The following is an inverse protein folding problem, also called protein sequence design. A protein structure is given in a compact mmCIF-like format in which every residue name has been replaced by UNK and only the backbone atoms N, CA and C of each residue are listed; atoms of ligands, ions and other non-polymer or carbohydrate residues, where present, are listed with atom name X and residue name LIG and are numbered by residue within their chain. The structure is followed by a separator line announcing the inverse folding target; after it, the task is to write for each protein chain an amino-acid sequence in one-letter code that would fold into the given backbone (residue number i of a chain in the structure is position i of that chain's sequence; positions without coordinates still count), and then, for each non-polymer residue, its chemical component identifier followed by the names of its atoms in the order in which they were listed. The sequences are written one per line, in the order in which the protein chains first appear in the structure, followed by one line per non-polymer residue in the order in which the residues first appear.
data_IF_937143043534
#
_entry.id   IF_937143043534
#
_cell.length_a   1.000
_cell.length_b   1.000
_cell.length_c   1.000
_cell.angle_alpha   90.00
_cell.angle_beta   90.00
_cell.angle_gamma   90.00
#
_symmetry.space_group_name_H-M   'P 1'
#
loop_
_entity.id
_entity.type
_entity.pdbx_description
1 polymer ?
#
# COMPACT_ATOMS: atom_id res chain seq x y z
N UNK A 1 12.60 -3.29 -15.85
CA UNK A 1 11.58 -2.51 -15.35
C UNK A 1 10.24 -2.92 -15.95
N UNK A 2 9.64 -4.01 -15.03
CA UNK A 2 8.41 -4.02 -15.75
C UNK A 2 6.84 -2.96 -15.69
N UNK A 3 6.38 -3.70 -16.51
CA UNK A 3 5.01 -2.78 -16.27
C UNK A 3 3.93 -3.16 -15.11
N UNK A 4 3.37 -2.04 -13.85
CA UNK A 4 2.57 -2.36 -13.54
C UNK A 4 1.17 -2.32 -13.56
N UNK A 5 0.57 -3.73 -13.68
CA UNK A 5 -0.98 -3.44 -13.73
C UNK A 5 -1.86 -4.15 -12.95
N UNK A 6 -2.12 -3.36 -11.82
CA UNK A 6 -3.14 -3.93 -10.65
C UNK A 6 -3.98 -2.67 -10.28
N UNK A 7 -4.89 -3.24 -9.38
CA UNK A 7 -6.05 -2.60 -8.95
C UNK A 7 -5.80 -2.67 -7.13
N UNK A 8 -5.25 -2.18 -6.62
CA UNK A 8 -4.47 -2.20 -5.04
C UNK A 8 -5.33 -1.52 -3.79
N UNK A 9 -5.92 -1.76 -2.90
CA UNK A 9 -6.68 -1.18 -1.66
C UNK A 9 -5.73 -0.86 -0.61
N UNK A 10 -6.04 0.04 -0.13
CA UNK A 10 -5.67 0.70 1.18
C UNK A 10 -6.97 0.91 2.23
N UNK A 11 -6.79 0.05 3.41
CA UNK A 11 -7.83 0.07 3.93
C UNK A 11 -7.48 0.37 5.70
N UNK A 12 -8.13 1.60 6.42
CA UNK A 12 -7.82 2.11 6.83
C UNK A 12 -8.91 1.87 8.16
N UNK A 13 -9.81 1.30 8.72
CA UNK A 13 -10.85 0.87 9.60
C UNK A 13 -12.01 0.93 8.62
N UNK A 14 -12.94 1.91 8.57
CA UNK A 14 -13.89 2.15 7.64
C UNK A 14 -13.33 2.44 6.36
N UNK A 15 -12.52 3.46 5.80
CA UNK A 15 -12.18 4.08 4.70
C UNK A 15 -11.09 3.21 3.79
N UNK A 16 -11.62 2.97 2.91
CA UNK A 16 -11.00 2.06 1.79
C UNK A 16 -10.60 3.08 0.28
N UNK A 17 -9.51 3.04 -0.08
CA UNK A 17 -8.94 3.50 -1.42
C UNK A 17 -8.50 3.04 -1.94
N UNK A 18 -8.98 3.15 -2.82
CA UNK A 18 -8.76 2.45 -4.47
C UNK A 18 -7.59 2.80 -5.05
N UNK A 19 -6.40 2.22 -5.67
CA UNK A 19 -5.33 2.57 -6.27
C UNK A 19 -5.46 1.79 -7.32
N UNK A 20 -5.73 2.02 -8.76
CA UNK A 20 -5.67 2.04 -10.38
C UNK A 20 -3.83 1.88 -10.89
N UNK A 21 -3.05 1.06 -11.09
CA UNK A 21 -1.93 1.14 -11.56
C UNK A 21 -2.07 0.38 -12.73
N UNK A 22 -1.19 1.50 -14.09
CA UNK A 22 -1.66 0.85 -15.33
C UNK A 22 -0.17 1.39 -16.10
N UNK A 23 0.48 0.47 -16.31
CA UNK A 23 1.59 0.28 -17.23
C UNK A 23 2.59 0.84 -16.18
N UNK A 24 3.23 1.85 -15.93
CA UNK A 24 4.31 2.77 -15.50
C UNK A 24 3.61 3.43 -14.37
N UNK A 25 2.48 3.94 -13.88
CA UNK A 25 1.65 5.00 -13.08
C UNK A 25 0.64 4.59 -12.55
N UNK A 26 0.22 5.21 -11.15
CA UNK A 26 -0.97 5.07 -10.94
C UNK A 26 -2.28 6.15 -11.52
N UNK A 27 -2.80 5.80 -11.77
CA UNK A 27 -3.96 6.58 -13.17
C UNK A 27 -4.95 6.82 -12.49
N UNK A 28 -4.79 6.17 -11.47
CA UNK A 28 -6.74 6.71 -10.72
C UNK A 28 -6.40 6.36 -9.25
N UNK A 29 -6.97 6.89 -8.17
CA UNK A 29 -7.25 7.08 -6.77
C UNK A 29 -8.85 7.62 -6.32
N UNK A 30 -9.18 6.34 -6.33
CA UNK A 30 -10.24 6.67 -5.52
C UNK A 30 -10.99 5.90 -3.73
N UNK A 31 -11.71 6.78 -3.22
CA UNK A 31 -12.59 6.20 -2.06
C UNK A 31 -13.41 5.41 -2.76
N UNK A 32 -13.63 4.36 -2.16
CA UNK A 32 -14.67 3.11 -2.18
C UNK A 32 -15.55 2.47 -1.03
N UNK A 33 -16.41 2.09 -1.03
CA UNK A 33 -17.18 0.98 -0.23
C UNK A 33 -16.71 -0.36 0.26
N UNK A 34 -16.52 -1.15 1.58
CA UNK A 34 -15.95 -1.76 1.88
C UNK A 34 -16.41 -3.09 0.93
N UNK A 35 -17.92 -2.99 0.69
CA UNK A 35 -18.35 -4.33 -0.39
C UNK A 35 -17.33 -4.47 -1.84
N UNK A 36 -16.78 -3.28 -2.23
CA UNK A 36 -16.19 -3.16 -3.31
C UNK A 36 -14.89 -4.18 -3.28
N UNK A 37 -14.48 -4.21 -1.82
CA UNK A 37 -12.75 -4.67 -1.74
C UNK A 37 -12.84 -6.28 -2.56
N UNK A 38 -13.58 -6.70 -2.99
CA UNK A 38 -13.62 -8.22 -3.86
C UNK A 38 -13.22 -8.02 -5.09
N UNK A 39 -13.57 -6.51 -5.46
CA UNK A 39 -13.12 -6.26 -6.88
C UNK A 39 -11.51 -5.81 -6.87
N UNK A 40 -10.76 -5.42 -6.15
CA UNK A 40 -9.64 -5.30 -6.14
C UNK A 40 -8.72 -6.63 -6.04
N UNK A 41 -7.46 -6.64 -6.59
CA UNK A 41 -6.45 -7.87 -7.05
C UNK A 41 -6.04 -8.21 -5.40
N UNK A 42 -5.67 -6.85 -4.73
CA UNK A 42 -5.13 -7.08 -3.83
C UNK A 42 -5.46 -6.19 -2.38
N UNK A 43 -5.45 -6.17 -1.10
CA UNK A 43 -5.70 -4.96 -0.67
C UNK A 43 -4.96 -4.89 1.00
N UNK A 44 -4.17 -4.00 1.51
CA UNK A 44 -3.65 -3.89 2.77
C UNK A 44 -4.74 -3.17 3.76
N UNK A 45 -4.78 -3.84 4.74
CA UNK A 45 -5.58 -3.59 5.78
C UNK A 45 -5.04 -3.39 7.02
N UNK A 46 -5.07 -2.17 7.44
CA UNK A 46 -4.06 -2.02 9.25
C UNK A 46 -5.05 -1.04 9.64
N UNK A 47 -4.75 -0.71 11.24
CA UNK A 47 -5.67 0.40 11.59
C UNK A 47 -5.04 1.73 11.28
N UNK A 48 -5.58 2.85 11.24
CA UNK A 48 -4.88 4.04 10.98
C UNK A 48 -3.56 4.90 12.02
N UNK A 49 -3.59 4.16 13.26
CA UNK A 49 -2.30 4.26 13.86
C UNK A 49 -1.46 3.91 13.23
N UNK A 50 -1.39 2.54 12.73
CA UNK A 50 -0.71 1.25 12.25
C UNK A 50 0.08 1.93 10.74
N UNK A 51 -0.68 2.58 10.44
CA UNK A 51 -0.42 3.05 8.94
C UNK A 51 0.47 4.39 8.94
N UNK A 52 -0.26 5.34 10.05
CA UNK A 52 0.36 6.47 10.71
C UNK A 52 1.83 6.28 11.02
N UNK A 53 2.53 5.07 11.73
CA UNK A 53 3.75 4.68 12.03
C UNK A 53 4.51 3.98 11.21
N UNK A 54 3.82 3.15 10.27
CA UNK A 54 4.45 3.11 8.66
C UNK A 54 4.56 4.12 7.95
N UNK A 55 4.28 5.47 7.75
CA UNK A 55 4.28 6.45 6.93
C UNK A 55 5.44 7.02 7.75
N UNK A 56 5.09 7.60 8.90
CA UNK A 56 6.29 7.87 9.74
C UNK A 56 7.51 7.11 9.94
N UNK A 57 7.68 6.23 9.52
CA UNK A 57 9.17 5.46 9.13
C UNK A 57 9.38 5.42 7.81
N UNK A 58 8.68 5.34 6.88
CA UNK A 58 8.67 6.26 5.60
C UNK A 58 10.02 7.87 5.35
N UNK A 59 9.07 8.64 5.86
CA UNK A 59 9.32 10.05 6.28
C UNK A 59 10.48 10.29 7.48
N UNK A 60 10.72 9.63 8.39
CA UNK A 60 12.16 9.95 9.35
C UNK A 60 13.54 10.04 8.66
N UNK A 61 13.79 10.42 9.45
CA UNK A 61 15.61 11.29 9.44
C UNK A 61 15.77 10.17 8.74
N UNK A 62 16.94 11.10 7.29
CA UNK A 62 17.60 10.54 6.68
C UNK A 62 18.76 9.60 7.04
N UNK A 63 18.66 9.34 8.29
CA UNK A 63 19.67 8.58 9.09
C UNK A 63 19.15 7.41 9.31
N UNK A 64 17.82 6.58 9.46
CA UNK A 64 17.67 6.00 9.31
C UNK A 64 17.58 4.85 8.36
N UNK A 65 18.36 4.15 8.51
CA UNK A 65 18.61 2.90 7.88
C UNK A 65 17.73 1.91 7.52
N UNK A 66 16.85 1.82 8.11
CA UNK A 66 15.61 0.70 8.17
C UNK A 66 14.24 1.05 7.92
N UNK A 67 14.07 1.42 6.70
CA UNK A 67 12.19 1.72 6.12
C UNK A 67 11.53 0.24 6.45
N UNK A 68 10.66 0.39 6.96
CA UNK A 68 10.02 -0.93 7.18
C UNK A 68 9.06 -0.72 5.75
N UNK A 69 9.43 -1.67 5.10
CA UNK A 69 8.56 -2.20 3.87
C UNK A 69 6.74 -2.58 4.75
N UNK A 70 6.13 -2.72 3.09
CA UNK A 70 4.56 -3.64 3.57
C UNK A 70 4.96 -4.86 3.46
N UNK A 71 5.97 -5.47 2.90
CA UNK A 71 6.23 -6.75 2.98
C UNK A 71 6.42 -7.22 4.43
N UNK A 72 7.37 -6.17 4.99
CA UNK A 72 7.96 -6.43 6.90
C UNK A 72 6.75 -6.86 7.58
N UNK A 73 5.83 -5.44 6.95
CA UNK A 73 4.24 -5.38 8.14
C UNK A 73 3.79 -6.51 7.63
N UNK A 74 3.72 -6.65 6.65
CA UNK A 74 2.77 -8.40 6.51
C UNK A 74 3.65 -9.15 7.04
N UNK A 75 4.89 -9.21 7.30
CA UNK A 75 5.10 -10.65 8.45
C UNK A 75 5.37 -10.41 9.88
N UNK A 76 5.51 -8.93 10.03
CA UNK A 76 5.44 -8.79 11.40
C UNK A 76 4.08 -9.19 12.43
N UNK A 77 3.40 -8.78 11.50
CA UNK A 77 1.61 -8.59 11.87
C UNK A 77 1.10 -9.94 12.14
N UNK A 78 0.32 -10.26 13.25
CA UNK A 78 -0.09 -11.30 13.85
C UNK A 78 -1.41 -12.34 12.81
N UNK A 79 -1.65 -11.53 11.83
CA UNK A 79 -2.85 -12.34 11.08
C UNK A 79 -2.30 -11.94 9.52
N UNK A 80 -1.24 -11.16 9.48
CA UNK A 80 -0.49 -10.25 8.23
C UNK A 80 -1.95 -8.78 8.23
N UNK A 81 -1.27 -8.34 6.97
CA UNK A 81 -2.03 -7.29 6.75
C UNK A 81 -2.44 -7.37 4.94
N UNK A 82 -2.20 -8.23 4.62
CA UNK A 82 -2.30 -8.46 3.02
C UNK A 82 -3.55 -8.99 3.03
N UNK A 83 -4.51 -8.60 2.05
CA UNK A 83 -5.75 -9.92 1.91
C UNK A 83 -6.31 -10.00 0.09
N UNK A 84 -6.01 -11.09 -0.12
CA UNK A 84 -6.51 -11.27 -1.92
C UNK A 84 -7.73 -11.94 -1.81
N UNK A 85 -8.53 -11.88 -2.10
CA UNK A 85 -9.99 -12.54 -2.73
C UNK A 85 -9.13 -13.81 -3.71
N UNK A 86 -8.29 -14.18 -3.91
CA UNK A 86 -7.55 -15.07 -5.08
C UNK A 86 -6.47 -15.74 -4.86
N UNK A 87 -6.27 -16.15 -5.82
CA UNK A 87 -4.50 -16.91 -5.68
C UNK A 87 -4.32 -16.12 -6.77
N UNK A 88 -4.85 -15.23 -8.03
CA UNK A 88 -4.05 -14.35 -9.44
C UNK A 88 -3.98 -12.86 -7.69
N UNK A 89 -4.80 -12.57 -7.24
CA UNK A 89 -4.55 -11.01 -6.41
C UNK A 89 -3.18 -11.50 -5.64
N UNK A 90 -2.93 -13.01 -4.99
CA UNK A 90 -1.72 -13.05 -4.36
C UNK A 90 -0.36 -13.15 -5.30
N UNK A 91 -0.83 -13.46 -6.52
CA UNK A 91 0.52 -13.61 -7.61
C UNK A 91 0.68 -12.28 -8.18
N UNK A 92 -0.18 -11.33 -8.21
CA UNK A 92 -0.04 -9.96 -8.98
C UNK A 92 1.14 -8.91 -7.76
N UNK A 93 0.90 -9.29 -5.99
CA UNK A 93 1.03 -8.92 -5.07
C UNK A 93 3.03 -9.39 -4.88
N UNK A 94 3.29 -10.24 -4.82
CA UNK A 94 4.56 -11.05 -5.13
C UNK A 94 5.24 -10.32 -6.91
N UNK A 95 4.72 -9.61 -7.60
CA UNK A 95 5.09 -9.69 -8.91
C UNK A 95 5.14 -8.05 -8.76
N UNK A 96 4.06 -7.26 -8.02
CA UNK A 96 4.25 -5.92 -7.90
C UNK A 96 4.68 -4.98 -6.96
N UNK A 97 4.61 -6.01 -5.76
CA UNK A 97 4.98 -5.69 -4.34
C UNK A 97 6.43 -4.79 -4.03
N UNK A 98 7.34 -4.85 -4.98
CA UNK A 98 8.68 -3.77 -4.82
C UNK A 98 8.26 -2.75 -5.99
N UNK A 99 7.38 -2.78 -6.65
CA UNK A 99 7.17 -1.45 -7.51
C UNK A 99 6.04 -0.33 -6.59
N UNK A 100 5.54 -1.56 -5.94
CA UNK A 100 3.73 -0.54 -4.96
C UNK A 100 5.20 0.14 -3.22
N UNK A 101 6.33 -0.75 -3.70
CA UNK A 101 6.71 0.04 -2.59
C UNK A 101 7.58 0.85 -3.00
N UNK A 102 8.50 0.95 -3.72
CA UNK A 102 9.19 2.44 -4.54
C UNK A 102 8.02 3.36 -4.68
N UNK A 103 6.77 3.62 -5.27
CA UNK A 103 5.65 4.47 -5.53
C UNK A 103 5.58 4.85 -4.12
N UNK A 104 5.49 4.63 -3.10
CA UNK A 104 5.12 4.69 -1.78
C UNK A 104 6.90 5.44 -0.85
N UNK A 105 7.85 4.94 -1.23
CA UNK A 105 9.18 5.57 -1.07
C UNK A 105 9.35 6.72 -1.33
N UNK A 106 8.85 7.63 -2.73
CA UNK A 106 8.59 8.65 -3.37
C UNK A 106 7.82 9.99 -2.72
N UNK A 107 7.60 9.50 -1.13
CA UNK A 107 6.48 10.53 -0.76
C UNK A 107 7.74 10.99 0.12
N UNK A 108 7.51 12.85 0.18
CA UNK A 108 8.70 13.08 0.58
C UNK A 108 7.70 14.28 2.00
N UNK A 109 8.69 14.13 3.14
CA UNK A 109 8.08 14.84 4.31
C UNK A 109 7.53 16.32 4.23
N UNK A 110 7.52 17.06 3.13
CA UNK A 110 6.95 18.00 2.71
C UNK A 110 5.91 18.41 2.40
N UNK A 111 4.97 16.40 1.63
CA UNK A 111 3.49 16.57 1.53
C UNK A 111 2.83 16.79 2.83
N UNK A 112 3.47 16.09 3.96
CA UNK A 112 2.65 17.01 4.67
C UNK A 112 2.92 18.03 6.47
N UNK A 113 3.11 18.85 5.55
CA UNK A 113 3.44 20.37 6.35
C UNK A 113 1.97 20.62 5.85
N UNK A 114 0.68 20.42 7.00
CA UNK A 114 -0.04 21.66 6.99
C UNK A 114 -0.24 23.48 6.90
N UNK A 115 -0.20 23.61 6.40
CA UNK A 115 -0.27 25.41 6.75
C UNK A 115 -1.14 25.69 7.77
#
# INVERSE_FOLDING_TARGET
MGTIDCHVGIKSGSDVFALKFESFTCREIKVWEEDRLRELDFYFEMKQREWQDWFCSLVGDNSVTNKVGLNEMDLKHPDGVLRCSDELGRLKFFRYMNSLQEFFNCVDSSDFKED
#
